data_IF_839628894566
#
_entry.id   IF_839628894566
#
_cell.length_a   1.000
_cell.length_b   1.000
_cell.length_c   1.000
_cell.angle_alpha   90.00
_cell.angle_beta   90.00
_cell.angle_gamma   90.00
#
_symmetry.space_group_name_H-M   'P 1'
#
loop_
_entity.id
_entity.type
_entity.pdbx_description
1 polymer ?
#
# COMPACT_ATOMS: atom_id res chain seq x y z
N UNK A 1 11.25 9.54 11.38
CA UNK A 1 10.52 9.43 12.27
C UNK A 1 9.28 8.78 11.60
N UNK A 2 8.18 8.57 12.02
CA UNK A 2 7.19 8.05 11.44
C UNK A 2 6.88 7.79 9.92
N UNK A 3 7.30 8.85 9.51
CA UNK A 3 7.06 9.23 7.70
C UNK A 3 8.65 8.52 7.14
N UNK A 4 9.55 8.27 7.85
CA UNK A 4 10.39 7.30 7.22
C UNK A 4 10.20 6.20 7.21
N UNK A 5 9.79 5.74 8.71
CA UNK A 5 9.19 4.18 8.63
C UNK A 5 8.37 3.89 7.76
N UNK A 6 7.29 4.80 7.65
CA UNK A 6 6.11 4.38 6.54
C UNK A 6 6.84 4.11 4.87
N UNK A 7 7.38 5.28 4.79
CA UNK A 7 8.68 4.56 3.20
C UNK A 7 9.66 3.62 3.49
N UNK A 8 9.99 3.22 4.13
CA UNK A 8 10.56 2.09 3.97
C UNK A 8 9.39 0.61 3.94
N UNK A 9 8.87 1.04 4.89
CA UNK A 9 7.38 -0.13 5.18
C UNK A 9 7.19 -0.23 3.74
N UNK A 10 6.47 0.49 3.11
CA UNK A 10 6.02 0.87 1.87
C UNK A 10 6.24 0.17 0.46
N UNK A 11 8.33 0.74 0.29
CA UNK A 11 9.07 0.11 -0.50
C UNK A 11 9.33 -1.50 -0.21
N UNK A 12 9.00 -1.92 0.90
CA UNK A 12 9.26 -3.28 1.12
C UNK A 12 8.56 -3.92 0.67
N UNK A 13 6.91 -3.38 1.14
CA UNK A 13 5.97 -3.96 0.28
C UNK A 13 5.27 -3.87 -1.19
N UNK A 14 6.23 -2.96 -1.98
CA UNK A 14 6.07 -2.72 -3.19
C UNK A 14 6.66 -3.70 -3.55
N UNK A 15 8.20 -4.05 -3.43
CA UNK A 15 8.87 -5.04 -3.83
C UNK A 15 7.95 -6.22 -3.28
N UNK A 16 7.37 -6.69 -2.49
CA UNK A 16 6.95 -7.70 -2.34
C UNK A 16 5.85 -7.76 -3.39
N UNK A 17 4.94 -7.36 -3.83
CA UNK A 17 4.13 -7.19 -4.29
C UNK A 17 4.41 -7.43 -6.58
N UNK A 18 5.35 -6.88 -6.45
CA UNK A 18 5.76 -7.17 -7.90
C UNK A 18 7.02 -8.50 -8.10
N UNK A 19 7.20 -9.43 -6.52
CA UNK A 19 7.35 -10.59 -6.68
C UNK A 19 6.10 -11.35 -7.10
N UNK A 20 5.15 -10.89 -6.22
CA UNK A 20 4.27 -12.03 -6.51
C UNK A 20 3.32 -11.92 -8.01
N UNK A 21 3.19 -10.13 -8.71
CA UNK A 21 2.76 -10.13 -10.04
C UNK A 21 3.48 -10.69 -10.61
N UNK A 22 5.14 -10.81 -10.42
CA UNK A 22 5.99 -11.82 -11.08
C UNK A 22 5.50 -13.39 -11.24
N UNK A 23 5.67 -14.10 -10.30
CA UNK A 23 5.06 -15.82 -9.83
C UNK A 23 3.72 -15.75 -10.83
N UNK A 24 2.70 -14.70 -10.20
CA UNK A 24 1.15 -14.82 -11.15
C UNK A 24 1.49 -15.31 -12.61
N UNK A 25 2.64 -14.25 -13.17
CA UNK A 25 2.33 -14.12 -14.63
C UNK A 25 3.40 -15.22 -14.72
N UNK A 26 4.08 -15.72 -14.28
CA UNK A 26 4.69 -16.55 -15.23
C UNK A 26 4.41 -18.06 -14.70
N UNK A 27 4.06 -18.60 -13.45
CA UNK A 27 3.35 -19.36 -12.86
C UNK A 27 1.88 -19.80 -12.94
N UNK A 28 1.04 -19.34 -12.86
CA UNK A 28 0.13 -19.20 -12.82
C UNK A 28 -1.24 -18.49 -13.81
N UNK A 29 -0.33 -18.11 -15.03
CA UNK A 29 -0.70 -17.22 -16.31
C UNK A 29 -2.24 -16.44 -15.72
N UNK A 30 -2.25 -15.61 -15.05
CA UNK A 30 -3.32 -14.58 -14.04
C UNK A 30 -2.63 -13.04 -14.43
N UNK A 31 -3.34 -12.80 -15.32
CA UNK A 31 -2.53 -11.06 -15.51
C UNK A 31 -3.67 -10.01 -15.35
N UNK A 32 -4.85 -10.21 -15.15
CA UNK A 32 -5.89 -8.95 -14.97
C UNK A 32 -5.83 -8.87 -13.23
N UNK A 33 -6.18 -9.71 -12.44
CA UNK A 33 -6.38 -9.09 -11.31
C UNK A 33 -4.93 -8.79 -10.42
N UNK A 34 -3.79 -10.04 -11.01
CA UNK A 34 -2.19 -9.46 -10.41
C UNK A 34 -1.69 -8.34 -10.77
N UNK A 35 -2.03 -7.94 -11.73
CA UNK A 35 -2.10 -6.43 -12.65
C UNK A 35 -2.64 -5.10 -11.86
N UNK A 36 -4.30 -5.38 -11.29
CA UNK A 36 -4.64 -4.21 -10.81
C UNK A 36 -3.79 -4.57 -8.91
N UNK A 37 -3.66 -5.55 -8.57
CA UNK A 37 -2.72 -5.96 -7.07
C UNK A 37 -1.18 -4.99 -7.61
N UNK A 38 -0.75 -4.81 -8.94
CA UNK A 38 0.91 -4.67 -9.25
C UNK A 38 0.27 -3.02 -8.94
N UNK A 39 -0.36 -2.87 -9.71
CA UNK A 39 -0.72 -1.33 -9.58
C UNK A 39 -0.74 -0.51 -8.20
N UNK A 40 -1.89 -0.96 -7.68
CA UNK A 40 -2.21 -0.44 -5.70
C UNK A 40 -1.16 -0.71 -5.15
N UNK A 41 -0.65 -1.83 -5.31
CA UNK A 41 0.18 -1.96 -4.10
C UNK A 41 1.92 -1.28 -4.31
N UNK A 42 1.91 -0.82 -5.59
CA UNK A 42 2.95 -0.13 -5.63
C UNK A 42 2.90 1.30 -5.33
N UNK A 43 1.58 1.51 -6.22
CA UNK A 43 1.08 3.01 -5.65
C UNK A 43 1.52 3.69 -4.40
N UNK A 44 1.12 3.05 -3.24
CA UNK A 44 1.52 3.75 -1.98
C UNK A 44 2.87 3.82 -1.81
N UNK A 45 3.72 3.42 -2.26
CA UNK A 45 4.99 3.75 -1.67
C UNK A 45 5.13 4.95 -2.86
N UNK A 46 5.34 4.97 -3.87
CA UNK A 46 5.26 5.88 -4.93
C UNK A 46 4.40 7.06 -4.25
N UNK A 47 3.25 7.58 -3.65
CA UNK A 47 2.46 8.46 -3.19
C UNK A 47 3.19 8.88 -1.94
N UNK A 48 3.77 7.79 -1.50
CA UNK A 48 4.24 8.70 0.46
C UNK A 48 5.67 9.47 -0.51
N UNK A 49 6.39 8.68 -1.59
CA UNK A 49 7.77 9.39 -2.07
C UNK A 49 7.22 11.05 -2.64
N UNK A 50 6.11 11.16 -3.01
CA UNK A 50 5.82 12.26 -3.56
C UNK A 50 5.14 13.11 -2.80
N UNK A 51 4.53 12.62 -1.51
CA UNK A 51 4.62 13.39 -0.43
C UNK A 51 5.42 14.17 0.41
N UNK A 52 6.72 13.54 0.68
CA UNK A 52 7.73 14.05 0.88
C UNK A 52 8.19 15.39 0.10
N UNK A 53 7.87 16.06 -1.36
CA UNK A 53 8.10 16.98 -1.78
C UNK A 53 6.63 17.98 -2.29
N UNK A 54 5.93 17.56 -0.98
CA UNK A 54 4.59 18.33 -1.15
C UNK A 54 4.71 19.63 -1.22
N UNK A 55 3.96 20.70 -1.86
CA UNK A 55 4.06 22.02 -1.48
C UNK A 55 3.39 22.53 -0.50
N UNK A 56 2.38 21.85 0.28
CA UNK A 56 2.25 22.33 1.85
C UNK A 56 1.80 21.52 2.17
N UNK A 57 1.29 21.73 3.35
CA UNK A 57 0.61 20.52 4.69
C UNK A 57 -0.47 20.04 4.01
N UNK A 58 -1.48 21.09 3.46
CA UNK A 58 -2.59 20.55 2.28
C UNK A 58 -2.68 19.20 1.41
N UNK A 59 -1.11 19.33 1.03
CA UNK A 59 -0.98 18.91 -0.48
C UNK A 59 -0.65 17.14 0.33
N UNK A 60 0.49 17.83 1.08
CA UNK A 60 0.69 16.18 1.77
C UNK A 60 -0.11 15.12 2.34
N UNK A 61 -1.05 15.81 3.09
CA UNK A 61 -2.48 15.28 3.95
C UNK A 61 -3.00 14.29 2.38
N UNK A 62 -3.59 15.64 1.82
CA UNK A 62 -3.84 14.76 0.07
C UNK A 62 -3.39 13.71 -0.09
N UNK A 63 -1.75 13.30 -0.36
CA UNK A 63 -1.10 12.33 -1.03
C UNK A 63 -0.81 11.58 -0.09
N UNK A 64 -0.79 11.31 1.42
CA UNK A 64 -1.31 10.27 2.09
C UNK A 64 -2.35 9.84 2.08
N UNK A 65 -3.52 10.82 1.90
CA UNK A 65 -4.67 10.05 2.05
C UNK A 65 -5.10 9.06 0.93
N UNK A 66 -4.46 9.87 -0.13
CA UNK A 66 -4.42 8.48 -1.46
C UNK A 66 -3.92 7.60 -1.16
N UNK A 67 -2.78 7.60 -0.51
CA UNK A 67 -1.73 6.29 -0.35
C UNK A 67 -2.33 5.43 0.64
N UNK A 68 -3.30 5.74 1.53
CA UNK A 68 -4.51 5.07 2.11
C UNK A 68 -5.69 4.40 1.65
N UNK A 69 -6.08 5.06 0.58
CA UNK A 69 -7.19 4.59 -0.01
C UNK A 69 -6.46 3.17 -0.84
N UNK A 70 -5.04 3.33 -1.56
CA UNK A 70 -4.27 2.28 -2.46
C UNK A 70 -4.06 1.87 -1.57
N UNK A 71 -3.87 1.47 -0.21
CA UNK A 71 -3.50 0.13 0.56
C UNK A 71 -4.69 -0.65 0.59
N UNK A 72 -5.96 0.50 0.79
CA UNK A 72 -7.20 -0.29 1.02
C UNK A 72 -7.40 -0.99 -0.37
N UNK A 73 -7.29 -0.62 -0.96
CA UNK A 73 -7.91 -1.31 -2.54
C UNK A 73 -6.56 -2.50 -2.87
N UNK A 74 -5.29 -2.28 -2.09
CA UNK A 74 -4.35 -3.89 -2.42
C UNK A 74 -4.99 -4.44 -1.48
N UNK A 75 -6.05 -4.48 -0.16
CA UNK A 75 -6.23 -5.88 0.44
C UNK A 75 -6.97 -6.18 -0.09
N UNK A 76 -8.30 -5.52 -1.00
CA UNK A 76 -9.23 -6.02 -1.21
C UNK A 76 -8.82 -6.92 -2.56
N UNK A 77 -7.42 -6.40 -3.18
CA UNK A 77 -7.13 -7.46 -4.16
C UNK A 77 -6.36 -8.47 -3.72
N UNK A 78 -5.91 -8.90 -2.54
CA UNK A 78 -5.57 -10.05 -1.82
C UNK A 78 -6.90 -10.87 -1.66
N UNK A 79 -7.93 -10.12 -1.15
CA UNK A 79 -8.51 -11.06 -0.53
C UNK A 79 -9.60 -12.05 -1.71
N UNK A 80 -9.18 -11.10 -2.42
CA UNK A 80 -10.78 -11.81 -3.69
C UNK A 80 -9.25 -12.92 -4.32
N UNK A 81 -7.79 -12.76 -4.37
CA UNK A 81 -7.07 -13.65 -4.87
C UNK A 81 -7.21 -14.84 -4.07
N UNK A 82 -6.94 -14.64 -2.50
CA UNK A 82 -7.02 -16.13 -1.94
C UNK A 82 -8.39 -16.64 -1.66
N UNK A 83 -10.09 -15.45 -2.40
CA UNK A 83 -10.28 -16.29 -2.08
C UNK A 83 -11.23 -17.49 -3.07
N UNK A 84 -10.46 -16.81 -4.41
CA UNK A 84 -10.37 -17.61 -5.96
C UNK A 84 -9.43 -18.24 -5.65
N UNK A 85 -8.51 -18.82 -4.71
CA UNK A 85 -7.40 -19.65 -4.71
C UNK A 85 -5.97 -19.19 -5.48
N UNK A 86 -5.77 -18.33 -5.47
CA UNK A 86 -4.66 -17.63 -6.16
C UNK A 86 -3.07 -17.75 -5.05
N UNK A 87 -3.55 -17.42 -4.32
CA UNK A 87 -2.97 -17.53 -3.14
C UNK A 87 -3.67 -18.05 -1.87
N UNK A 88 -2.59 -18.80 -1.22
CA UNK A 88 -3.02 -19.64 0.57
C UNK A 88 -3.15 -18.57 1.37
N UNK A 89 -4.01 -18.90 1.97
CA UNK A 89 -4.35 -18.26 3.54
C UNK A 89 -3.10 -17.42 4.17
N UNK A 90 -1.70 -18.40 3.83
CA UNK A 90 -0.76 -17.97 4.70
C UNK A 90 -0.02 -16.77 3.83
N UNK A 91 -0.58 -17.53 2.45
CA UNK A 91 0.21 -15.62 1.78
C UNK A 91 -0.57 -14.67 2.13
N UNK A 92 -2.26 -14.57 2.17
CA UNK A 92 -2.31 -13.75 2.12
C UNK A 92 -2.22 -13.14 3.60
N UNK A 93 -2.17 -13.98 4.78
CA UNK A 93 -1.69 -13.25 6.04
C UNK A 93 -0.58 -12.43 6.34
N UNK A 94 0.21 -12.98 5.60
CA UNK A 94 1.59 -12.19 5.75
C UNK A 94 1.92 -10.99 5.04
N UNK A 95 0.91 -10.82 3.98
CA UNK A 95 0.71 -9.49 2.89
C UNK A 95 -0.15 -8.51 3.84
N UNK A 96 -0.90 -9.10 4.37
CA UNK A 96 -2.29 -8.19 4.88
C UNK A 96 -2.13 -7.60 6.19
N UNK A 97 -0.99 -8.72 7.05
CA UNK A 97 -0.31 -8.04 8.31
C UNK A 97 0.49 -6.91 7.84
N UNK A 98 1.61 -6.89 6.47
CA UNK A 98 2.42 -5.52 6.39
C UNK A 98 1.10 -4.32 5.56
N UNK A 99 0.23 -4.52 5.17
CA UNK A 99 -0.52 -3.92 4.77
C UNK A 99 -1.50 -3.08 6.22
N UNK A 100 -2.16 -3.76 6.88
CA UNK A 100 -2.29 -3.30 8.01
C UNK A 100 -1.39 -2.71 8.73
N UNK A 101 -0.29 -2.69 8.85
CA UNK A 101 0.77 -2.34 9.54
C UNK A 101 1.17 -0.27 9.01
N UNK A 102 0.98 -0.63 7.44
CA UNK A 102 0.80 0.76 6.85
C UNK A 102 -0.52 1.60 7.12
N UNK A 103 -1.46 0.85 6.92
CA UNK A 103 -2.74 1.56 7.28
C UNK A 103 -2.46 2.43 8.32
N UNK A 104 -2.66 1.66 9.82
CA UNK A 104 -1.64 2.34 10.85
C UNK A 104 -0.85 3.78 10.80
N UNK A 105 0.13 3.40 9.93
CA UNK A 105 0.78 4.32 10.48
C UNK A 105 0.71 5.54 9.64
N UNK A 106 0.02 5.15 8.31
CA UNK A 106 -0.52 6.73 7.01
C UNK A 106 -1.72 7.19 8.32
N UNK A 107 -2.16 6.14 8.73
CA UNK A 107 -3.82 6.70 10.23
C UNK A 107 -3.12 7.63 10.87
N UNK A 108 -2.05 7.63 11.33
CA UNK A 108 -1.62 8.36 12.94
C UNK A 108 -0.55 9.87 12.08
N UNK A 109 -0.15 9.47 10.92
CA UNK A 109 0.39 10.82 9.88
C UNK A 109 -0.66 11.86 9.81
N UNK A 110 -1.39 11.00 8.91
CA UNK A 110 -2.86 12.03 8.93
C UNK A 110 -3.19 12.61 9.72
N UNK A 111 -3.64 11.96 11.06
CA UNK A 111 -4.38 12.80 12.15
C UNK A 111 -3.69 13.76 12.92
N UNK A 112 -2.21 13.29 13.09
CA UNK A 112 -1.39 14.57 13.32
C UNK A 112 -1.01 15.56 12.26
N UNK A 113 -1.24 15.59 10.98
CA UNK A 113 -0.88 16.78 9.81
C UNK A 113 -2.59 17.48 9.95
N UNK A 114 -3.53 17.03 10.21
CA UNK A 114 -4.66 17.26 10.38
C UNK A 114 -5.04 18.29 11.54
N UNK A 115 -4.45 17.76 12.41
CA UNK A 115 -4.41 18.46 14.07
C UNK A 115 -3.16 19.60 13.95
N UNK A 116 -1.97 19.88 12.78
CA UNK A 116 -1.49 20.79 12.66
C UNK A 116 -2.14 21.95 11.97
N UNK A 117 -2.72 21.42 10.82
CA UNK A 117 -3.68 22.36 9.56
C UNK A 117 -4.61 23.11 11.12
N UNK A 118 -5.06 22.64 12.11
CA UNK A 118 -6.26 23.72 12.81
C UNK A 118 -5.31 24.03 14.12
N UNK A 119 -4.50 23.30 14.49
CA UNK A 119 -3.90 23.94 15.59
C UNK A 119 -2.40 25.08 15.77
#
# INVERSE_FOLDING_TARGET
MSSNIVKHKSFAFAIRTVRLYQFFSEMKKEFVLSKQLLRSGTAVGALIREAEHAESKPDFKHKMSIAQKEINETIYWLELLKETDYITDEQFQTLNKDAIEIIKLLTSIIKATKANLHG
#
